data_IF_137617635375
#
_entry.id   IF_137617635375
#
_cell.length_a   1.000
_cell.length_b   1.000
_cell.length_c   1.000
_cell.angle_alpha   90.00
_cell.angle_beta   90.00
_cell.angle_gamma   90.00
#
_symmetry.space_group_name_H-M   'P 1'
#
loop_
_entity.id
_entity.type
_entity.pdbx_description
1 polymer ?
#
# COMPACT_ATOMS: atom_id res chain seq x y z
N UNK A 1 -1.62 9.72 -17.92
CA UNK A 1 -2.27 9.15 -16.80
C UNK A 1 -0.49 8.68 -16.59
N UNK A 2 -0.06 9.04 -15.57
CA UNK A 2 1.45 8.28 -15.55
C UNK A 2 1.44 6.93 -14.69
N UNK A 3 2.09 6.02 -14.50
CA UNK A 3 2.22 5.19 -13.15
C UNK A 3 3.14 4.87 -12.95
N UNK A 4 3.83 3.47 -11.80
CA UNK A 4 5.02 3.41 -11.51
C UNK A 4 6.11 3.58 -12.34
N UNK A 5 5.98 2.48 -13.12
CA UNK A 5 7.32 2.70 -14.24
C UNK A 5 7.84 4.04 -15.05
N UNK A 6 7.11 4.99 -14.88
CA UNK A 6 7.10 5.88 -15.05
C UNK A 6 8.31 6.90 -14.52
N UNK A 7 8.62 6.53 -13.08
CA UNK A 7 8.58 7.36 -11.49
C UNK A 7 9.92 7.16 -11.59
N UNK A 8 11.75 7.65 -11.64
CA UNK A 8 12.37 7.30 -10.79
C UNK A 8 12.79 7.51 -9.53
N UNK A 9 12.11 6.12 -8.39
CA UNK A 9 12.05 6.58 -6.79
C UNK A 9 13.45 6.04 -6.30
N UNK A 10 14.12 5.92 -6.73
CA UNK A 10 15.86 5.38 -6.28
C UNK A 10 16.44 6.49 -4.91
N UNK A 11 16.50 6.22 -4.14
CA UNK A 11 17.02 7.28 -2.52
C UNK A 11 16.30 8.41 -2.44
N UNK A 12 14.78 8.55 -2.95
CA UNK A 12 13.88 9.38 -2.68
C UNK A 12 12.81 9.08 -1.74
N UNK A 13 12.28 10.39 -0.87
CA UNK A 13 11.18 9.93 0.43
C UNK A 13 9.79 10.08 -1.11
N UNK A 14 8.82 8.96 -0.95
CA UNK A 14 7.96 8.90 -1.43
C UNK A 14 6.67 9.20 -0.60
N UNK A 15 5.97 9.70 -0.77
CA UNK A 15 3.99 9.40 -0.08
C UNK A 15 3.36 8.61 -1.23
N UNK A 16 3.56 7.52 -0.31
CA UNK A 16 2.38 5.99 -1.04
C UNK A 16 1.29 6.51 -0.20
N UNK A 17 0.03 6.69 -1.15
CA UNK A 17 -0.94 6.27 -0.49
C UNK A 17 -2.04 4.98 -0.92
N UNK A 18 -2.44 4.51 0.09
CA UNK A 18 -2.63 2.93 -0.28
C UNK A 18 -4.59 2.83 0.43
N UNK A 19 -5.20 2.29 0.46
CA UNK A 19 -6.31 1.61 1.11
C UNK A 19 -5.70 0.80 1.67
N UNK A 20 -6.04 0.82 3.47
CA UNK A 20 -5.90 0.35 4.34
C UNK A 20 -7.34 0.54 5.28
N UNK A 21 -8.08 0.61 4.72
CA UNK A 21 -9.36 0.57 5.31
C UNK A 21 -9.84 -1.02 4.96
N UNK A 22 -9.25 -1.70 6.48
CA UNK A 22 -9.34 -3.30 6.65
C UNK A 22 -10.67 -3.51 7.74
N UNK A 23 -10.90 -4.50 8.11
CA UNK A 23 -11.58 -5.34 9.12
C UNK A 23 -10.83 -5.38 10.34
N UNK A 24 -11.50 -4.81 11.43
CA UNK A 24 -10.24 -4.75 12.82
C UNK A 24 -11.77 -5.46 13.77
N UNK A 25 -11.29 -6.18 14.43
CA UNK A 25 -11.81 -6.76 15.72
C UNK A 25 -10.89 -6.96 16.78
N UNK A 26 -11.53 -6.35 17.60
CA UNK A 26 -10.56 -6.11 19.00
C UNK A 26 -9.14 -5.96 19.03
N UNK A 27 -8.81 -4.81 18.01
CA UNK A 27 -7.68 -4.52 17.48
C UNK A 27 -6.57 -5.52 16.91
N UNK A 28 -7.49 -6.36 16.92
CA UNK A 28 -6.35 -7.37 15.60
C UNK A 28 -7.13 -7.03 13.91
N UNK A 29 -6.44 -7.09 13.26
CA UNK A 29 -7.07 -7.19 11.71
C UNK A 29 -7.66 -8.68 11.45
N UNK A 30 -8.67 -8.75 11.04
CA UNK A 30 -9.54 -9.97 10.85
C UNK A 30 -9.18 -10.43 9.44
N UNK A 31 -8.75 -9.41 8.51
CA UNK A 31 -9.08 -9.78 6.74
C UNK A 31 -7.56 -8.80 6.53
N UNK A 32 -6.67 -9.27 6.00
CA UNK A 32 -5.31 -8.90 5.32
C UNK A 32 -5.50 -8.68 4.31
N UNK A 33 -6.31 -8.85 3.15
CA UNK A 33 -6.51 -8.74 1.71
C UNK A 33 -6.07 -7.47 1.02
N UNK A 34 -6.39 -6.92 1.63
CA UNK A 34 -6.22 -5.16 1.36
C UNK A 34 -4.91 -4.64 1.19
N UNK A 35 -3.95 -4.98 2.62
CA UNK A 35 -2.67 -5.32 3.16
C UNK A 35 -1.62 -5.67 2.33
N UNK A 36 -2.28 -7.26 1.58
CA UNK A 36 -1.48 -7.80 0.98
C UNK A 36 -1.18 -7.43 -0.36
N UNK A 37 -2.53 -6.49 -0.98
CA UNK A 37 -3.02 -6.01 -2.05
C UNK A 37 -1.97 -5.16 -2.59
N UNK A 38 -1.28 -4.59 -1.56
CA UNK A 38 -0.36 -3.31 -2.03
C UNK A 38 1.13 -3.32 -1.85
N UNK A 39 1.26 -5.09 -1.31
CA UNK A 39 2.86 -5.52 -1.08
C UNK A 39 3.82 -5.47 -2.87
N UNK A 40 3.18 -5.56 -3.85
CA UNK A 40 3.96 -5.18 -5.04
C UNK A 40 4.42 -3.99 -5.55
N UNK A 41 3.53 -3.14 -4.77
CA UNK A 41 4.20 -1.59 -5.08
C UNK A 41 5.00 -0.65 -3.93
N UNK A 42 5.62 -1.99 -2.13
CA UNK A 42 6.36 -1.47 -1.70
C UNK A 42 7.54 -2.55 -1.79
#
# INVERSE_FOLDING_TARGET
MRVLEDANVKNKTVLLRVDFNVLIDKGKVIDNSKIKAVLPTI
#
